data_IF_330767321235
#
_entry.id   IF_330767321235
#
_cell.length_a   1.000
_cell.length_b   1.000
_cell.length_c   1.000
_cell.angle_alpha   90.00
_cell.angle_beta   90.00
_cell.angle_gamma   90.00
#
_symmetry.space_group_name_H-M   'P 1'
#
loop_
_entity.id
_entity.type
_entity.pdbx_description
1 polymer ?
#
# COMPACT_ATOMS: atom_id res chain seq x y z
N UNK A 1 -80.72 -15.21 62.25
CA UNK A 1 -79.74 -16.06 60.86
C UNK A 1 -79.65 -15.52 59.92
N UNK A 2 -78.77 -14.70 59.26
CA UNK A 2 -78.38 -14.40 57.56
C UNK A 2 -78.44 -12.63 57.73
N UNK A 3 -77.02 -12.38 57.97
CA UNK A 3 -76.48 -11.38 56.79
C UNK A 3 -76.08 -11.59 55.81
N UNK A 4 -76.72 -10.71 54.60
CA UNK A 4 -76.31 -10.98 53.19
C UNK A 4 -74.75 -9.93 53.14
N UNK A 5 -73.79 -11.01 51.87
CA UNK A 5 -72.64 -9.96 51.58
C UNK A 5 -73.04 -9.18 50.54
N UNK A 6 -73.14 -8.16 50.29
CA UNK A 6 -73.51 -6.88 48.82
C UNK A 6 -71.91 -6.23 48.62
N UNK A 7 -71.15 -6.73 47.75
CA UNK A 7 -69.97 -5.59 47.43
C UNK A 7 -69.68 -4.59 47.58
N UNK A 8 -68.92 -3.80 47.95
CA UNK A 8 -68.32 -2.62 48.27
C UNK A 8 -67.99 -1.95 46.25
N UNK A 9 -68.04 -0.72 46.36
CA UNK A 9 -68.30 0.21 44.61
C UNK A 9 -66.10 -0.17 44.72
N UNK A 10 -65.63 -0.43 43.35
CA UNK A 10 -64.37 -0.31 43.09
C UNK A 10 -64.43 1.25 42.47
N UNK A 11 -63.78 2.20 43.66
CA UNK A 11 -62.95 3.61 43.25
C UNK A 11 -62.54 3.64 42.56
N UNK A 12 -63.01 4.02 40.86
CA UNK A 12 -61.95 4.58 39.99
C UNK A 12 -61.59 5.76 40.50
N UNK A 13 -60.26 5.13 40.84
CA UNK A 13 -59.04 6.69 41.23
C UNK A 13 -58.98 7.47 39.86
N UNK A 14 -59.81 8.69 39.20
CA UNK A 14 -59.49 9.35 38.87
C UNK A 14 -57.86 9.71 38.67
N UNK A 15 -57.05 9.53 37.42
CA UNK A 15 -55.66 10.29 37.47
C UNK A 15 -55.48 11.48 36.80
N UNK A 16 -56.75 12.73 37.10
CA UNK A 16 -56.29 14.23 36.84
C UNK A 16 -56.44 14.99 37.89
N UNK A 17 -55.17 15.97 37.48
CA UNK A 17 -54.90 17.10 38.97
C UNK A 17 -55.20 18.22 38.08
N UNK A 18 -55.86 19.12 38.59
CA UNK A 18 -56.64 20.47 37.73
C UNK A 18 -55.30 21.56 38.52
N UNK A 19 -54.62 22.19 37.56
CA UNK A 19 -54.09 23.06 38.39
C UNK A 19 -54.63 24.57 38.34
N UNK A 20 -54.14 25.57 39.13
CA UNK A 20 -54.59 26.81 39.33
C UNK A 20 -55.01 27.47 38.01
N UNK A 21 -54.58 27.20 36.58
CA UNK A 21 -54.96 27.70 35.87
C UNK A 21 -56.44 27.07 34.98
N UNK A 22 -56.47 25.96 35.88
CA UNK A 22 -58.13 25.80 35.57
C UNK A 22 -57.93 24.06 34.54
N UNK A 23 -56.85 23.73 34.00
CA UNK A 23 -56.10 22.70 33.30
C UNK A 23 -56.17 21.44 33.77
N UNK A 24 -56.91 20.47 33.66
CA UNK A 24 -56.98 19.42 34.14
C UNK A 24 -55.53 18.31 32.75
N UNK A 25 -54.74 17.85 34.34
CA UNK A 25 -53.89 17.24 34.01
C UNK A 25 -53.64 15.61 34.54
N UNK A 26 -53.67 14.34 33.52
CA UNK A 26 -53.56 12.96 33.56
C UNK A 26 -52.54 13.01 34.53
N UNK A 27 -52.49 12.24 35.32
CA UNK A 27 -51.32 11.60 36.11
C UNK A 27 -50.60 10.27 36.11
N UNK A 28 -49.93 10.03 35.10
CA UNK A 28 -49.54 9.02 34.37
C UNK A 28 -48.58 8.17 35.36
N UNK A 29 -49.05 7.40 35.92
CA UNK A 29 -48.63 6.70 37.73
C UNK A 29 -47.75 5.68 37.47
N UNK A 30 -47.22 5.00 35.89
CA UNK A 30 -46.20 4.04 35.71
C UNK A 30 -45.55 4.63 34.71
N UNK A 31 -44.26 4.51 34.59
CA UNK A 31 -43.48 4.75 33.59
C UNK A 31 -43.81 4.09 31.97
N UNK A 32 -44.77 3.22 31.86
CA UNK A 32 -46.12 2.42 30.90
C UNK A 32 -46.80 3.23 30.92
N UNK A 33 -47.81 4.25 31.40
CA UNK A 33 -48.64 5.15 31.06
C UNK A 33 -48.11 6.43 30.63
N UNK A 34 -46.90 6.86 30.83
CA UNK A 34 -45.95 7.40 30.45
C UNK A 34 -45.93 7.28 29.18
N UNK A 35 -45.24 6.52 28.66
CA UNK A 35 -44.41 5.59 27.07
C UNK A 35 -46.02 6.17 26.52
N UNK A 36 -47.07 5.60 26.93
CA UNK A 36 -48.31 5.50 26.19
C UNK A 36 -48.75 6.49 26.22
N UNK A 37 -48.89 7.49 26.49
CA UNK A 37 -49.26 9.05 26.86
C UNK A 37 -48.54 9.83 26.04
N UNK A 38 -47.59 9.22 25.52
CA UNK A 38 -45.84 10.04 24.78
C UNK A 38 -46.67 9.60 23.39
N UNK A 39 -46.48 8.20 23.19
CA UNK A 39 -46.69 7.20 21.90
C UNK A 39 -48.19 8.59 21.47
N UNK A 40 -48.86 8.16 22.28
CA UNK A 40 -51.04 9.01 21.72
C UNK A 40 -50.60 10.02 21.36
N UNK A 41 -49.98 11.05 21.95
CA UNK A 41 -49.47 12.59 21.72
C UNK A 41 -49.24 12.99 20.39
N UNK A 42 -47.57 11.88 20.17
CA UNK A 42 -47.31 11.79 19.04
C UNK A 42 -48.08 11.64 17.89
N UNK A 43 -49.03 10.46 18.15
CA UNK A 43 -49.66 9.78 17.12
C UNK A 43 -50.70 11.05 17.23
N UNK A 44 -51.20 11.94 17.53
CA UNK A 44 -52.22 12.99 17.48
C UNK A 44 -51.93 14.02 16.43
N UNK A 45 -50.36 14.04 17.09
CA UNK A 45 -49.97 15.20 16.12
C UNK A 45 -49.56 15.28 14.87
N UNK A 46 -48.86 13.56 14.43
CA UNK A 46 -48.93 13.12 12.74
C UNK A 46 -50.02 13.19 12.31
N UNK A 47 -50.90 12.91 13.06
CA UNK A 47 -52.50 12.47 12.50
C UNK A 47 -53.06 14.07 12.15
N UNK A 48 -52.82 15.10 12.65
CA UNK A 48 -52.49 16.47 12.64
C UNK A 48 -51.88 16.71 11.44
N UNK A 49 -51.00 16.95 11.50
CA UNK A 49 -49.87 16.87 10.21
C UNK A 49 -50.40 16.26 8.72
N UNK A 50 -50.80 14.70 9.09
CA UNK A 50 -51.36 14.22 7.76
C UNK A 50 -52.69 14.87 7.33
N UNK A 51 -53.49 15.25 7.87
CA UNK A 51 -54.55 16.60 7.58
C UNK A 51 -54.25 17.51 6.75
N UNK A 52 -52.90 18.07 7.40
CA UNK A 52 -52.70 19.67 5.82
C UNK A 52 -52.07 19.04 5.04
N UNK A 53 -51.85 17.87 4.27
CA UNK A 53 -51.30 17.50 3.12
C UNK A 53 -51.93 17.64 2.28
N UNK A 54 -51.67 17.52 1.16
CA UNK A 54 -52.64 17.19 -0.39
C UNK A 54 -53.30 15.82 -0.05
N UNK A 55 -54.26 15.65 -0.97
CA UNK A 55 -55.08 14.79 -0.70
C UNK A 55 -54.30 13.48 -1.94
N UNK A 56 -53.96 14.41 -3.41
CA UNK A 56 -53.34 13.65 -4.17
C UNK A 56 -51.79 13.18 -4.23
N UNK A 57 -51.45 11.64 -4.35
CA UNK A 57 -50.24 11.34 -4.03
C UNK A 57 -49.33 11.79 -4.96
N UNK A 58 -49.20 12.54 -5.84
CA UNK A 58 -48.12 13.27 -6.62
C UNK A 58 -48.06 14.47 -6.23
N UNK A 59 -48.79 14.96 -6.02
CA UNK A 59 -48.48 16.62 -5.31
C UNK A 59 -48.63 16.84 -3.65
N UNK A 60 -48.57 15.81 -2.80
CA UNK A 60 -47.97 14.97 -1.84
C UNK A 60 -46.90 14.88 -1.64
N UNK A 61 -46.21 14.02 -2.36
CA UNK A 61 -44.77 13.98 -3.14
C UNK A 61 -44.50 15.11 -3.82
N UNK A 62 -44.57 15.92 -4.32
CA UNK A 62 -44.18 17.26 -4.66
C UNK A 62 -43.99 18.30 -3.26
N UNK A 63 -45.06 18.35 -2.71
CA UNK A 63 -45.43 18.96 -1.41
C UNK A 63 -43.95 18.61 -0.57
N UNK A 64 -43.20 17.22 -0.73
CA UNK A 64 -42.29 16.96 0.26
C UNK A 64 -41.09 17.40 0.36
N UNK A 65 -41.07 17.34 -1.30
CA UNK A 65 -39.84 17.55 -2.16
C UNK A 65 -39.45 19.17 -2.15
N UNK A 66 -40.56 20.31 -1.53
CA UNK A 66 -40.14 21.18 -1.38
C UNK A 66 -38.73 21.84 -0.75
N UNK A 67 -37.99 22.63 -1.76
CA UNK A 67 -36.60 22.87 -0.54
C UNK A 67 -36.35 23.37 0.33
N UNK A 68 -37.19 24.18 0.63
CA UNK A 68 -37.09 24.81 2.50
C UNK A 68 -37.59 24.59 2.92
N UNK A 69 -38.28 23.08 3.07
CA UNK A 69 -39.14 22.15 3.83
C UNK A 69 -38.19 21.05 4.27
N UNK A 70 -37.33 20.86 2.91
CA UNK A 70 -36.35 19.39 3.18
C UNK A 70 -35.47 20.60 3.90
N UNK A 71 -34.82 21.59 3.75
CA UNK A 71 -33.66 22.19 4.56
C UNK A 71 -34.04 22.26 6.49
N UNK A 72 -35.52 22.69 6.70
CA UNK A 72 -35.97 22.43 7.83
C UNK A 72 -36.32 21.56 8.58
N UNK A 73 -36.51 20.15 7.46
CA UNK A 73 -36.67 18.44 8.24
C UNK A 73 -35.16 18.43 8.52
N UNK A 74 -33.92 18.47 7.39
CA UNK A 74 -32.68 18.24 7.90
C UNK A 74 -31.95 19.01 8.99
N UNK A 75 -32.18 20.13 9.48
CA UNK A 75 -31.71 20.56 10.41
C UNK A 75 -32.43 20.58 11.72
N UNK A 76 -33.69 19.75 11.66
CA UNK A 76 -34.35 19.14 12.62
C UNK A 76 -33.64 18.09 13.35
N UNK A 77 -34.35 17.94 14.98
CA UNK A 77 -33.55 16.57 15.60
C UNK A 77 -34.40 15.49 14.50
N UNK A 78 -35.45 15.29 14.21
CA UNK A 78 -35.80 14.50 13.41
C UNK A 78 -34.79 14.34 11.92
N UNK A 79 -34.57 15.07 11.29
CA UNK A 79 -33.73 14.90 10.29
C UNK A 79 -32.36 14.71 10.82
N UNK A 80 -31.53 15.36 12.01
CA UNK A 80 -30.24 14.35 12.31
C UNK A 80 -30.23 13.14 12.26
N UNK A 81 -31.52 12.68 13.23
CA UNK A 81 -31.54 11.24 13.25
C UNK A 81 -31.83 10.49 12.02
N UNK A 82 -32.63 10.96 11.28
CA UNK A 82 -32.70 9.95 9.72
C UNK A 82 -30.95 10.48 9.09
N UNK A 83 -30.34 11.40 8.97
CA UNK A 83 -29.22 11.55 8.62
C UNK A 83 -28.15 10.48 9.24
N UNK A 84 -28.07 10.18 10.11
CA UNK A 84 -27.43 9.42 11.15
C UNK A 84 -27.91 7.74 10.83
N UNK A 85 -28.91 7.59 10.51
CA UNK A 85 -29.56 6.35 9.73
C UNK A 85 -28.84 6.22 8.43
N UNK A 86 -28.78 6.97 7.36
CA UNK A 86 -28.74 6.89 6.08
C UNK A 86 -27.35 6.70 6.24
N UNK A 87 -26.39 7.44 7.22
CA UNK A 87 -24.74 7.10 7.22
C UNK A 87 -25.00 5.62 7.68
N UNK A 88 -25.50 5.67 8.61
CA UNK A 88 -25.29 4.23 9.40
C UNK A 88 -25.10 2.81 8.07
N UNK A 89 -26.79 2.94 7.48
CA UNK A 89 -26.89 1.91 6.10
C UNK A 89 -26.01 2.46 4.80
N UNK A 90 -25.64 3.88 4.67
CA UNK A 90 -24.31 3.74 3.82
C UNK A 90 -23.15 3.52 3.99
N UNK A 91 -22.79 3.36 5.69
CA UNK A 91 -21.48 2.42 6.02
C UNK A 91 -21.35 1.01 6.06
N UNK A 92 -22.85 0.66 6.27
CA UNK A 92 -22.99 -1.05 6.20
C UNK A 92 -23.04 -1.22 4.80
N UNK A 93 -23.96 -0.50 3.98
CA UNK A 93 -24.05 -1.28 2.59
C UNK A 93 -22.51 -0.83 1.77
N UNK A 94 -21.64 -0.15 1.97
CA UNK A 94 -20.04 0.05 1.75
C UNK A 94 -19.32 -0.81 2.44
N UNK A 95 -19.13 -1.62 3.22
CA UNK A 95 -18.88 -2.51 3.92
C UNK A 95 -18.92 -4.00 3.26
N UNK A 96 -20.18 -4.08 3.18
CA UNK A 96 -20.52 -5.39 2.46
C UNK A 96 -19.92 -5.56 0.65
N UNK A 97 -19.89 -3.75 0.16
CA UNK A 97 -19.05 -3.97 -0.96
C UNK A 97 -17.40 -3.95 -1.30
N UNK A 98 -17.40 -3.45 0.05
CA UNK A 98 -15.85 -3.52 0.06
C UNK A 98 -15.53 -5.31 0.37
N UNK A 99 -16.39 -5.68 1.12
CA UNK A 99 -15.94 -7.60 1.69
C UNK A 99 -15.76 -8.11 0.07
N UNK A 100 -17.26 -7.51 0.03
CA UNK A 100 -17.61 -8.81 -1.44
C UNK A 100 -16.73 -8.44 -2.51
N UNK A 101 -16.32 -7.56 -2.84
CA UNK A 101 -14.92 -6.80 -4.17
C UNK A 101 -13.65 -7.20 -3.50
N UNK A 102 -13.36 -7.35 -2.07
CA UNK A 102 -12.37 -7.87 -1.85
C UNK A 102 -12.10 -9.62 -2.48
N UNK A 103 -13.32 -10.59 -1.83
CA UNK A 103 -13.67 -11.80 -2.08
C UNK A 103 -13.46 -12.23 -3.28
N UNK A 104 -14.63 -10.89 -3.91
CA UNK A 104 -14.31 -11.29 -5.91
C UNK A 104 -12.86 -11.01 -6.65
N UNK A 105 -12.13 -10.37 -5.96
CA UNK A 105 -10.34 -10.20 -6.25
C UNK A 105 -9.55 -11.04 -5.79
N UNK A 106 -9.66 -11.60 -4.39
CA UNK A 106 -9.01 -12.69 -3.98
C UNK A 106 -8.89 -13.84 -4.35
N UNK A 107 -10.11 -14.32 -4.74
CA UNK A 107 -10.61 -15.93 -5.41
C UNK A 107 -9.32 -15.65 -7.00
N UNK A 108 -8.86 -14.85 -7.81
CA UNK A 108 -8.10 -15.26 -8.90
C UNK A 108 -6.10 -14.67 -8.40
N UNK A 109 -6.46 -14.29 -7.19
CA UNK A 109 -4.95 -13.86 -6.63
C UNK A 109 -4.07 -15.24 -6.52
N UNK A 110 -2.71 -14.60 -6.88
CA UNK A 110 -1.61 -15.91 -6.84
C UNK A 110 -1.72 -15.81 -4.95
N UNK A 111 -1.03 -16.69 -4.03
CA UNK A 111 -0.23 -16.62 -2.72
C UNK A 111 0.97 -15.92 -3.14
N UNK A 112 1.60 -14.95 -2.44
CA UNK A 112 3.10 -14.61 -2.91
C UNK A 112 3.74 -15.63 -1.38
N UNK A 113 4.08 -16.94 -1.81
CA UNK A 113 4.90 -17.81 -0.94
C UNK A 113 6.53 -17.11 0.01
N UNK A 114 7.00 -16.63 -1.16
CA UNK A 114 8.37 -16.19 -1.27
C UNK A 114 8.30 -14.71 -1.67
N UNK A 115 9.13 -13.73 -0.66
CA UNK A 115 9.56 -12.35 -1.50
C UNK A 115 11.13 -12.36 -1.00
N UNK A 116 12.07 -12.95 -0.99
CA UNK A 116 13.20 -12.87 -1.02
C UNK A 116 13.69 -13.00 -1.93
N UNK A 117 13.21 -13.36 -3.26
CA UNK A 117 13.69 -13.14 -4.76
C UNK A 117 14.50 -14.22 -5.47
N UNK A 118 14.51 -15.47 -4.50
CA UNK A 118 15.28 -16.78 -4.52
C UNK A 118 14.32 -17.11 -6.25
N UNK A 119 12.71 -17.09 -5.71
CA UNK A 119 12.11 -17.81 -6.74
C UNK A 119 11.34 -17.06 -7.67
N UNK A 120 11.94 -15.79 -8.01
CA UNK A 120 11.25 -14.66 -8.89
C UNK A 120 11.96 -15.19 -10.15
N UNK A 121 12.46 -15.93 -10.55
CA UNK A 121 13.49 -16.65 -11.79
C UNK A 121 14.16 -15.04 -12.11
N UNK A 122 14.90 -15.12 -13.16
CA UNK A 122 15.60 -14.28 -13.76
C UNK A 122 17.32 -14.79 -13.92
N UNK A 123 17.98 -15.25 -12.95
CA UNK A 123 19.48 -15.72 -13.20
C UNK A 123 19.46 -16.84 -12.52
N UNK A 124 20.74 -17.74 -12.47
CA UNK A 124 21.07 -18.81 -12.06
C UNK A 124 22.62 -18.29 -11.30
N UNK A 125 22.63 -18.54 -10.29
CA UNK A 125 23.72 -18.66 -9.43
C UNK A 125 25.17 -19.67 -9.55
N UNK A 126 26.10 -19.38 -10.41
CA UNK A 126 26.94 -20.56 -9.65
C UNK A 126 27.98 -20.35 -8.50
N UNK A 127 27.84 -20.95 -7.78
CA UNK A 127 29.27 -20.86 -6.71
C UNK A 127 30.29 -22.05 -6.26
N UNK A 128 31.57 -21.62 -5.47
CA UNK A 128 32.63 -22.60 -5.68
C UNK A 128 31.83 -23.47 -3.99
N UNK A 129 32.62 -24.58 -3.99
CA UNK A 129 32.24 -25.55 -2.91
C UNK A 129 32.42 -25.13 -1.82
N UNK A 130 32.31 -23.91 -1.56
CA UNK A 130 31.74 -23.41 0.07
C UNK A 130 30.35 -22.50 -0.17
N UNK A 131 29.97 -22.25 -1.39
CA UNK A 131 28.95 -21.54 -1.19
C UNK A 131 29.07 -19.99 -1.46
N UNK A 132 30.31 -19.12 -1.52
CA UNK A 132 30.84 -17.58 -0.96
C UNK A 132 31.28 -17.35 -2.39
N UNK A 133 32.04 -17.63 -3.15
CA UNK A 133 32.75 -17.24 -3.81
C UNK A 133 31.38 -17.27 -5.44
N UNK A 134 30.85 -16.74 -5.75
CA UNK A 134 30.11 -16.56 -7.22
C UNK A 134 31.11 -17.16 -8.21
N UNK A 135 30.95 -17.96 -9.13
CA UNK A 135 31.73 -18.75 -10.13
C UNK A 135 31.01 -18.16 -11.21
N UNK A 136 29.93 -17.65 -11.58
CA UNK A 136 29.56 -16.88 -12.68
C UNK A 136 27.72 -16.74 -12.39
N UNK A 137 26.94 -16.28 -13.24
CA UNK A 137 25.78 -15.87 -13.31
C UNK A 137 25.14 -16.31 -14.75
N UNK A 138 24.39 -16.95 -14.57
CA UNK A 138 23.84 -17.19 -15.79
C UNK A 138 22.46 -16.41 -16.01
N UNK A 139 22.04 -15.50 -17.03
CA UNK A 139 21.20 -14.45 -17.04
C UNK A 139 21.00 -14.38 -18.39
N UNK A 140 19.44 -14.19 -18.22
CA UNK A 140 19.09 -13.22 -19.69
C UNK A 140 18.74 -11.98 -19.29
N UNK A 141 17.94 -11.51 -19.27
CA UNK A 141 17.08 -10.28 -18.79
C UNK A 141 17.15 -9.66 -17.78
N UNK A 142 17.54 -10.91 -16.12
CA UNK A 142 17.26 -10.79 -15.16
C UNK A 142 18.25 -11.20 -14.43
N UNK A 143 19.48 -10.27 -13.78
CA UNK A 143 20.25 -10.64 -13.07
C UNK A 143 20.58 -10.33 -11.66
N UNK A 144 19.99 -11.77 -10.86
CA UNK A 144 19.95 -11.23 -9.43
C UNK A 144 20.85 -12.22 -8.40
N UNK A 145 21.07 -11.64 -7.80
CA UNK A 145 21.54 -12.19 -6.35
C UNK A 145 21.21 -11.61 -4.89
N UNK A 146 20.25 -12.64 -4.73
CA UNK A 146 19.27 -12.65 -3.07
C UNK A 146 20.09 -12.68 -2.14
N UNK A 147 20.35 -11.50 -1.35
CA UNK A 147 20.75 -11.31 0.22
C UNK A 147 20.28 -11.49 1.13
N UNK A 148 20.89 -11.88 2.48
CA UNK A 148 19.88 -11.41 3.90
C UNK A 148 19.96 -10.05 4.28
N UNK A 149 19.00 -9.51 4.76
CA UNK A 149 18.75 -8.04 5.32
C UNK A 149 20.12 -7.37 6.49
N UNK A 150 20.74 -9.10 6.76
CA UNK A 150 22.07 -8.19 7.18
C UNK A 150 23.15 -8.18 6.45
N UNK A 151 23.13 -8.93 5.04
CA UNK A 151 24.03 -8.85 4.39
C UNK A 151 23.78 -7.20 3.01
N UNK A 152 22.86 -6.48 3.86
CA UNK A 152 22.69 -4.98 3.29
C UNK A 152 23.06 -3.86 3.67
N UNK A 153 23.47 -3.19 3.36
CA UNK A 153 24.17 -1.35 4.23
C UNK A 153 23.44 -0.84 4.56
N UNK A 154 23.23 -0.41 5.74
CA UNK A 154 21.98 0.47 6.77
C UNK A 154 21.59 1.37 6.06
N UNK A 155 22.62 2.20 5.11
CA UNK A 155 22.38 3.49 4.36
C UNK A 155 21.57 3.24 3.32
N UNK A 156 21.54 1.93 2.10
CA UNK A 156 21.27 1.64 1.59
C UNK A 156 19.47 1.18 1.68
N UNK A 157 19.34 0.56 2.94
CA UNK A 157 17.78 0.72 3.42
C UNK A 157 16.86 2.36 3.76
N UNK A 158 18.13 2.75 4.61
CA UNK A 158 17.91 3.93 4.80
C UNK A 158 17.47 5.01 3.51
N UNK A 159 18.09 5.19 2.61
CA UNK A 159 18.23 5.75 1.67
C UNK A 159 16.57 5.21 1.01
N UNK A 160 16.30 4.25 0.66
CA UNK A 160 15.45 3.30 0.17
C UNK A 160 14.28 4.19 1.04
N UNK A 161 14.20 3.79 1.81
CA UNK A 161 13.19 4.66 2.76
C UNK A 161 12.71 5.64 2.55
N UNK A 162 13.73 6.67 2.55
CA UNK A 162 13.81 7.83 2.84
C UNK A 162 13.14 8.55 1.41
N UNK A 163 13.08 8.15 0.36
CA UNK A 163 12.88 8.28 -0.85
C UNK A 163 11.53 7.49 -1.62
N UNK A 164 11.51 6.16 -1.26
CA UNK A 164 10.34 5.85 -1.38
C UNK A 164 9.16 5.46 -0.51
N UNK A 165 9.14 5.56 0.83
CA UNK A 165 8.30 5.49 1.64
C UNK A 165 9.07 5.76 3.09
N UNK A 166 9.07 7.14 3.04
CA UNK A 166 9.24 8.00 4.55
C UNK A 166 8.69 7.26 5.93
N UNK A 167 7.34 6.75 5.23
CA UNK A 167 6.87 6.60 6.79
C UNK A 167 6.40 4.96 7.12
N UNK A 168 7.15 4.03 6.30
CA UNK A 168 7.04 2.97 5.99
C UNK A 168 7.20 1.88 7.04
N UNK A 169 7.79 2.48 8.29
CA UNK A 169 7.62 1.64 9.94
C UNK A 169 6.26 2.34 10.25
N UNK A 170 5.64 3.34 10.07
CA UNK A 170 4.10 3.67 10.91
C UNK A 170 2.80 3.56 10.27
N UNK A 171 2.89 2.76 8.93
CA UNK A 171 1.86 2.38 8.12
C UNK A 171 1.57 0.88 8.19
N UNK A 172 0.65 0.72 7.95
CA UNK A 172 0.76 -1.24 7.31
C UNK A 172 0.55 -1.36 5.69
N UNK A 173 -0.10 -1.85 4.89
CA UNK A 173 -0.24 -2.09 3.47
C UNK A 173 -0.03 -0.90 2.36
N UNK A 174 -0.41 0.36 2.79
CA UNK A 174 -0.46 1.68 2.59
C UNK A 174 -0.70 2.59 3.57
N UNK A 175 -0.15 4.06 3.11
CA UNK A 175 -0.12 5.15 3.66
C UNK A 175 -1.32 5.76 3.33
N UNK A 176 -2.18 6.23 4.16
CA UNK A 176 -3.22 7.09 4.15
C UNK A 176 -2.71 8.23 4.27
N UNK A 177 -1.61 8.88 4.79
CA UNK A 177 -1.66 10.20 4.92
C UNK A 177 -0.78 10.73 3.64
N UNK A 178 -0.03 9.58 3.44
CA UNK A 178 0.61 9.79 1.70
C UNK A 178 -0.36 9.88 0.27
N UNK A 179 -1.48 9.13 0.95
CA UNK A 179 -2.76 8.71 -0.62
C UNK A 179 -3.10 10.44 -0.27
N UNK A 180 -3.36 10.84 1.49
CA UNK A 180 -4.39 11.99 0.79
C UNK A 180 -3.28 13.02 0.47
N UNK A 181 -1.95 13.12 0.82
CA UNK A 181 -1.10 14.32 0.66
C UNK A 181 -0.73 14.32 -0.96
N UNK A 182 -0.77 13.04 -1.51
CA UNK A 182 -0.34 12.72 -3.30
C UNK A 182 -1.79 13.00 -4.00
N UNK A 183 -2.74 12.98 -3.57
CA UNK A 183 -4.37 13.46 -3.70
C UNK A 183 -4.02 15.40 -3.64
N UNK A 184 -3.79 16.30 -2.77
CA UNK A 184 -3.72 17.17 -2.62
C UNK A 184 -2.78 17.74 -3.77
N UNK A 185 -1.92 17.67 -3.83
CA UNK A 185 -0.58 17.73 -4.10
C UNK A 185 -0.75 17.53 -6.03
N UNK A 186 -1.16 16.73 -6.25
CA UNK A 186 -1.72 16.52 -7.60
C UNK A 186 -2.51 17.38 -8.27
N UNK A 187 -3.87 17.81 -6.58
CA UNK A 187 -5.17 18.43 -7.32
C UNK A 187 -4.71 20.34 -7.43
N UNK A 188 -3.75 20.41 -6.66
CA UNK A 188 -3.38 21.63 -6.51
C UNK A 188 -2.25 22.64 -7.25
N UNK A 189 -2.15 21.71 -8.30
CA UNK A 189 -1.21 21.83 -9.36
C UNK A 189 0.53 22.64 -8.91
N UNK A 190 0.91 22.55 -7.41
CA UNK A 190 1.96 22.64 -7.44
C UNK A 190 3.26 21.48 -7.70
N UNK A 191 3.53 22.36 -9.27
CA UNK A 191 5.06 21.99 -10.11
C UNK A 191 6.07 21.53 -9.18
N UNK A 192 6.09 20.01 -9.40
CA UNK A 192 7.73 19.87 -9.13
C UNK A 192 7.98 18.23 -9.09
N UNK A 193 6.82 17.38 -8.88
CA UNK A 193 6.79 16.13 -9.21
C UNK A 193 5.55 15.26 -8.46
N UNK A 194 4.93 14.97 -9.37
CA UNK A 194 4.17 13.71 -9.08
C UNK A 194 4.32 12.85 -8.37
N UNK A 195 4.24 12.49 -6.90
CA UNK A 195 4.09 12.19 -5.84
C UNK A 195 3.60 11.10 -5.78
N UNK A 196 4.15 9.73 -5.87
CA UNK A 196 3.21 8.52 -5.96
C UNK A 196 3.28 8.39 -4.69
N UNK A 197 1.85 7.74 -4.06
CA UNK A 197 1.77 7.29 -3.45
C UNK A 197 1.82 5.76 -2.97
N UNK A 198 2.53 5.46 -3.34
CA UNK A 198 2.61 3.62 -3.29
C UNK A 198 3.69 3.31 -2.42
N UNK A 199 3.51 2.72 -1.40
CA UNK A 199 4.28 1.59 -0.31
C UNK A 199 5.25 1.21 -0.96
N UNK A 200 6.58 0.70 -0.39
CA UNK A 200 7.55 -0.14 -0.44
C UNK A 200 7.22 -1.92 -0.29
N UNK A 201 5.49 -2.23 0.07
CA UNK A 201 4.84 -3.30 0.52
C UNK A 201 4.23 -3.31 -1.46
N UNK A 202 3.37 -1.98 -1.61
CA UNK A 202 3.28 -2.28 -2.71
C UNK A 202 3.65 -2.63 -4.10
N UNK A 203 5.10 -1.53 -3.81
CA UNK A 203 6.13 -1.80 -5.39
C UNK A 203 6.74 -3.48 -5.32
N UNK A 204 6.40 -3.94 -3.94
CA UNK A 204 7.53 -5.10 -3.87
C UNK A 204 6.33 -6.42 -4.42
N UNK A 205 5.10 -6.20 -3.96
CA UNK A 205 4.24 -7.12 -4.32
C UNK A 205 4.28 -7.01 -6.24
N UNK A 206 4.19 -5.34 -6.60
CA UNK A 206 4.01 -4.96 -7.70
C UNK A 206 5.34 -5.76 -9.03
N UNK A 207 6.35 -5.77 -8.43
CA UNK A 207 7.81 -6.47 -8.93
C UNK A 207 7.69 -8.13 -8.78
N UNK A 208 7.48 -8.67 -7.73
CA UNK A 208 7.26 -10.34 -7.61
C UNK A 208 6.02 -10.92 -8.23
N UNK A 209 4.85 -10.05 -8.71
CA UNK A 209 3.91 -10.34 -10.07
C UNK A 209 4.26 -10.22 -10.84
N UNK A 210 5.71 -9.54 -11.46
CA UNK A 210 5.65 -9.06 -12.53
C UNK A 210 4.77 -8.28 -13.35
N UNK A 211 3.89 -7.28 -12.80
CA UNK A 211 2.96 -6.71 -12.88
C UNK A 211 3.33 -4.74 -13.39
N UNK A 212 4.22 -4.74 -14.29
CA UNK A 212 4.95 -3.67 -14.44
C UNK A 212 4.49 -2.46 -15.82
N UNK A 213 3.46 -3.44 -16.32
CA UNK A 213 2.83 -3.10 -17.80
C UNK A 213 1.71 -2.33 -17.64
N UNK A 214 0.83 -2.93 -17.08
CA UNK A 214 -0.82 -2.89 -17.06
C UNK A 214 -0.99 -1.61 -16.02
N UNK A 215 -0.92 -0.45 -15.93
CA UNK A 215 -1.76 0.68 -15.61
C UNK A 215 -2.88 0.88 -15.18
N UNK A 216 -3.52 -0.43 -14.47
CA UNK A 216 -5.11 -0.32 -14.44
C UNK A 216 -5.93 -0.25 -13.30
N UNK A 217 -6.61 0.38 -12.92
CA UNK A 217 -7.98 0.25 -11.03
C UNK A 217 -7.60 -1.08 -10.85
N UNK A 218 -8.08 -2.22 -11.47
CA UNK A 218 -7.58 -3.72 -10.91
C UNK A 218 -6.92 -4.16 -10.94
N UNK A 219 -5.74 -3.69 -11.41
CA UNK A 219 -4.26 -4.25 -11.22
C UNK A 219 -3.64 -3.58 -9.62
N UNK A 220 -4.43 -2.48 -9.30
CA UNK A 220 -4.18 -1.49 -7.95
C UNK A 220 -4.62 -2.10 -6.98
N UNK A 221 -6.02 -2.79 -7.34
CA UNK A 221 -6.81 -3.50 -6.13
C UNK A 221 -6.00 -4.40 -5.94
N UNK A 222 -5.69 -5.36 -6.65
CA UNK A 222 -5.26 -6.60 -7.02
C UNK A 222 -3.48 -6.32 -5.99
N UNK A 223 -2.76 -5.34 -6.00
CA UNK A 223 -1.87 -5.15 -5.54
C UNK A 223 -1.94 -4.78 -4.22
N UNK A 224 -3.11 -3.78 -3.84
CA UNK A 224 -3.30 -3.71 -2.18
C UNK A 224 -3.50 -4.76 -2.14
N UNK A 225 -4.75 -5.71 -2.31
CA UNK A 225 -5.13 -7.07 -1.43
C UNK A 225 -3.80 -7.60 -1.02
N UNK A 226 -3.20 -7.99 -2.22
CA UNK A 226 -2.24 -9.06 -2.12
C UNK A 226 -0.72 -7.72 -0.85
N UNK A 227 -0.83 -6.79 -1.37
CA UNK A 227 0.25 -5.91 -0.10
C UNK A 227 -0.61 -6.27 1.93
N UNK A 228 -1.56 -5.95 1.35
CA UNK A 228 -2.34 -6.08 2.96
C UNK A 228 -1.73 -7.65 3.47
N UNK A 229 -2.14 -8.74 2.67
CA UNK A 229 -1.68 -10.05 2.97
C UNK A 229 0.17 -10.26 3.08
N UNK A 230 0.78 -9.96 2.36
CA UNK A 230 1.88 -9.36 3.06
C UNK A 230 2.34 -8.96 3.96
N UNK A 231 2.22 -7.85 4.68
CA UNK A 231 1.80 -7.06 5.59
C UNK A 231 1.18 -7.75 6.53
N UNK A 232 0.65 -8.78 6.65
CA UNK A 232 0.41 -9.78 7.96
C UNK A 232 0.90 -10.72 7.86
N UNK A 233 1.87 -11.44 7.14
CA UNK A 233 2.66 -12.61 6.82
C UNK A 233 4.25 -12.06 7.10
N UNK A 234 4.86 -11.53 6.83
CA UNK A 234 6.23 -10.76 7.08
C UNK A 234 6.22 -9.32 7.80
N UNK A 235 7.11 -9.63 8.58
CA UNK A 235 7.88 -8.27 9.11
C UNK A 235 8.41 -7.28 8.33
N UNK A 236 8.78 -6.36 8.75
CA UNK A 236 8.66 -4.60 7.95
C UNK A 236 9.80 -4.88 7.29
N UNK A 237 11.01 -4.91 8.44
CA UNK A 237 12.56 -5.61 7.56
C UNK A 237 12.53 -6.76 6.63
N UNK A 238 11.79 -7.56 6.50
CA UNK A 238 11.79 -8.77 5.87
C UNK A 238 11.42 -7.97 4.32
N UNK A 239 10.34 -7.63 4.30
CA UNK A 239 9.48 -6.60 3.08
C UNK A 239 10.69 -5.82 2.60
N UNK A 240 10.86 -5.21 3.21
CA UNK A 240 12.08 -4.21 3.09
C UNK A 240 13.01 -4.88 2.10
N UNK A 241 13.88 -6.05 2.82
CA UNK A 241 15.04 -6.62 2.40
C UNK A 241 14.50 -7.52 1.10
N UNK A 242 13.24 -7.80 0.94
CA UNK A 242 12.66 -8.49 -0.45
C UNK A 242 12.39 -7.14 -1.11
N UNK A 243 11.97 -6.43 -1.17
CA UNK A 243 12.36 -4.83 -2.35
C UNK A 243 13.27 -5.11 -2.57
N UNK A 244 14.33 -4.38 -1.73
CA UNK A 244 15.78 -4.53 -2.37
C UNK A 244 16.21 -5.73 -2.95
N UNK A 245 16.07 -6.56 -3.10
CA UNK A 245 16.66 -8.10 -3.72
C UNK A 245 15.77 -7.91 -4.77
N UNK A 246 14.38 -6.96 -5.44
CA UNK A 246 13.87 -7.33 -6.60
C UNK A 246 13.50 -6.24 -7.42
N UNK A 247 14.27 -4.60 -6.82
CA UNK A 247 13.74 -3.67 -7.24
C UNK A 247 15.10 -3.64 -8.26
N UNK A 248 14.77 -2.59 -9.52
CA UNK A 248 15.75 -2.47 -10.92
C UNK A 248 16.35 -1.42 -10.44
N UNK A 249 17.57 -1.99 -10.78
CA UNK A 249 18.79 -0.67 -10.80
C UNK A 249 19.21 -0.94 -12.14
N UNK A 250 18.72 -1.25 -13.52
CA UNK A 250 18.52 -0.56 -14.29
C UNK A 250 19.43 -1.79 -15.32
N UNK A 251 19.26 -1.39 -16.80
CA UNK A 251 20.00 -2.45 -17.59
C UNK A 251 19.02 -4.23 -16.94
N UNK A 252 20.36 -5.16 -17.06
CA UNK A 252 19.72 -6.66 -16.53
C UNK A 252 19.87 -6.60 -14.93
N UNK A 253 20.11 -5.40 -14.28
CA UNK A 253 20.30 -5.35 -12.77
C UNK A 253 18.89 -5.54 -11.95
N UNK A 254 18.53 -6.28 -11.10
CA UNK A 254 17.88 -6.85 -10.34
C UNK A 254 18.18 -6.78 -8.73
N UNK A 255 17.76 -6.03 -7.94
CA UNK A 255 18.58 -6.86 -6.25
C UNK A 255 19.80 -5.88 -6.20
N UNK A 256 19.81 -5.21 -4.92
CA UNK A 256 20.99 -4.18 -4.63
C UNK A 256 22.03 -5.38 -4.49
N UNK A 257 22.57 -6.46 -3.93
CA UNK A 257 23.34 -7.04 -4.55
C UNK A 257 24.22 -7.15 -5.98
N UNK A 258 23.54 -7.56 -6.78
CA UNK A 258 23.86 -7.58 -8.37
C UNK A 258 24.41 -6.18 -8.65
N UNK A 259 23.55 -5.13 -8.27
CA UNK A 259 23.78 -3.66 -8.73
C UNK A 259 25.11 -3.51 -7.87
N UNK A 260 25.41 -3.44 -6.40
CA UNK A 260 26.73 -3.30 -6.13
C UNK A 260 27.97 -3.78 -6.24
N UNK A 261 27.88 -4.70 -6.71
CA UNK A 261 28.77 -5.70 -7.76
C UNK A 261 29.45 -5.15 -9.18
N UNK A 262 28.13 -4.99 -9.80
CA UNK A 262 28.39 -4.28 -11.09
C UNK A 262 28.68 -3.08 -10.94
N UNK A 263 27.93 -1.94 -10.69
CA UNK A 263 28.53 -1.02 -10.62
C UNK A 263 29.43 -0.37 -9.69
N UNK A 264 29.84 -0.91 -8.26
CA UNK A 264 31.19 -0.46 -7.99
C UNK A 264 31.97 -1.77 -7.16
N UNK A 265 31.93 -2.90 -7.67
CA UNK A 265 32.94 -4.06 -7.06
C UNK A 265 33.43 -4.17 -5.91
N UNK A 266 31.88 -4.30 -5.09
CA UNK A 266 31.61 -4.32 -3.93
C UNK A 266 30.69 -5.10 -3.36
N UNK A 267 30.02 -5.45 -2.39
CA UNK A 267 29.00 -5.94 -2.14
C UNK A 267 27.76 -4.92 -0.90
N UNK A 268 26.56 -5.49 -1.21
CA UNK A 268 25.69 -4.42 -0.99
C UNK A 268 26.16 -3.80 1.05
N UNK A 269 26.70 -4.59 1.72
CA UNK A 269 26.90 -4.58 2.64
C UNK A 269 27.75 -3.42 3.09
N UNK A 270 28.40 -3.80 2.20
CA UNK A 270 29.86 -2.26 2.24
C UNK A 270 29.46 -1.14 1.07
N UNK A 271 28.61 -1.00 0.91
CA UNK A 271 27.93 0.42 0.28
C UNK A 271 28.52 1.47 0.77
N UNK A 272 29.16 2.49 0.74
CA UNK A 272 28.82 4.12 1.63
C UNK A 272 27.46 4.38 0.95
N UNK A 273 27.58 5.54 2.19
CA UNK A 273 26.46 6.34 1.78
C UNK A 273 26.18 7.21 0.73
N UNK A 274 27.04 7.51 -0.05
CA UNK A 274 27.72 7.94 -1.51
C UNK A 274 26.96 7.04 -2.32
N UNK A 275 27.54 5.56 -2.33
CA UNK A 275 26.93 4.48 -3.14
C UNK A 275 25.96 4.51 -3.14
N UNK A 276 25.20 4.29 -1.63
CA UNK A 276 23.73 3.52 -1.45
C UNK A 276 22.44 4.76 -2.07
N UNK A 277 23.04 5.90 -1.59
CA UNK A 277 21.78 6.77 -1.93
C UNK A 277 22.09 6.92 -3.70
N UNK A 278 22.79 7.05 -4.72
CA UNK A 278 22.68 6.75 -6.01
C UNK A 278 22.24 5.40 -6.15
N UNK A 279 22.60 4.24 -5.87
CA UNK A 279 21.58 3.11 -6.05
C UNK A 279 19.97 3.64 -5.71
N UNK A 280 19.71 3.73 -4.62
CA UNK A 280 18.39 3.88 -4.27
C UNK A 280 17.79 5.41 -5.20
N UNK A 281 18.55 6.71 -5.78
CA UNK A 281 17.99 7.16 -7.19
C UNK A 281 17.01 6.05 -7.98
N UNK A 282 17.97 5.20 -8.67
CA UNK A 282 17.42 3.94 -9.81
C UNK A 282 16.40 3.65 -9.99
N UNK A 283 15.67 2.81 -8.92
CA UNK A 283 14.70 2.08 -9.15
C UNK A 283 12.70 2.81 -9.91
N UNK A 284 12.95 4.08 -9.31
CA UNK A 284 12.33 4.90 -9.96
C UNK A 284 11.85 5.14 -11.41
N UNK A 285 12.82 5.21 -11.76
CA UNK A 285 12.73 5.09 -13.73
C UNK A 285 14.13 4.83 -13.94
N UNK A 286 14.41 3.18 -13.75
CA UNK A 286 15.69 2.34 -14.09
C UNK A 286 16.55 3.32 -14.86
N UNK A 287 15.34 3.01 -16.47
CA UNK A 287 16.38 3.34 -17.59
C UNK A 287 16.75 5.19 -17.85
N UNK A 288 16.24 5.95 -16.82
CA UNK A 288 16.71 7.39 -17.21
C UNK A 288 17.60 7.54 -15.87
N UNK A 289 17.73 7.10 -15.09
CA UNK A 289 18.75 7.60 -14.05
C UNK A 289 19.72 6.33 -13.64
N UNK A 290 19.84 5.28 -14.71
CA UNK A 290 21.10 4.20 -14.52
C UNK A 290 21.80 4.57 -15.51
N UNK A 291 22.94 4.73 -15.14
CA UNK A 291 24.26 4.58 -16.04
C UNK A 291 24.43 3.50 -16.84
N UNK A 292 24.07 2.35 -16.70
CA UNK A 292 23.98 1.46 -17.68
C UNK A 292 22.79 1.42 -18.67
N UNK A 293 22.16 2.27 -19.13
CA UNK A 293 21.40 2.92 -19.94
C UNK A 293 22.13 4.02 -21.34
N UNK A 294 22.92 3.92 -21.34
CA UNK A 294 24.52 4.47 -22.00
C UNK A 294 25.43 3.67 -22.22
N UNK A 295 25.50 3.79 -23.41
CA UNK A 295 26.87 2.83 -24.44
C UNK A 295 27.92 3.37 -23.57
N UNK A 296 28.00 4.03 -22.78
CA UNK A 296 29.49 4.94 -22.33
C UNK A 296 29.50 3.86 -21.72
N UNK A 297 28.43 3.03 -20.46
CA UNK A 297 28.83 1.97 -19.72
C UNK A 297 28.57 1.05 -19.65
N UNK A 298 27.94 0.87 -20.60
CA UNK A 298 27.28 -0.79 -21.25
C UNK A 298 27.13 -0.59 -22.88
N UNK A 299 28.16 -1.16 -23.34
CA UNK A 299 28.77 -1.51 -24.89
C UNK A 299 27.49 -1.93 -25.38
N UNK A 300 26.51 -3.08 -25.02
CA UNK A 300 25.07 -3.51 -25.76
C UNK A 300 23.85 -2.43 -25.61
N UNK A 301 24.05 -1.28 -25.23
CA UNK A 301 23.56 -0.08 -25.10
C UNK A 301 23.42 1.02 -26.75
N UNK A 302 22.45 0.84 -27.75
CA UNK A 302 22.23 1.65 -28.81
C UNK A 302 21.58 2.67 -28.77
N UNK A 303 20.84 3.28 -27.76
CA UNK A 303 20.11 4.53 -27.64
C UNK A 303 20.27 4.97 -26.08
N UNK A 304 20.96 5.79 -25.70
CA UNK A 304 21.25 6.35 -24.56
C UNK A 304 19.84 7.29 -24.07
N UNK A 305 19.65 6.39 -23.24
CA UNK A 305 18.41 7.10 -22.04
C UNK A 305 18.72 7.82 -21.35
N UNK A 306 19.68 7.28 -20.62
CA UNK A 306 20.83 8.04 -19.52
C UNK A 306 20.87 9.64 -19.37
N UNK A 307 20.53 9.99 -17.95
CA UNK A 307 20.50 11.71 -17.54
C UNK A 307 21.23 11.45 -16.23
N UNK A 308 22.66 12.11 -16.74
CA UNK A 308 23.28 12.20 -15.62
C UNK A 308 23.29 13.19 -14.11
N UNK A 309 22.76 14.39 -14.78
CA UNK A 309 21.96 15.45 -14.04
C UNK A 309 20.92 15.39 -13.30
N UNK A 310 20.43 14.05 -13.69
CA UNK A 310 18.74 14.05 -13.13
C UNK A 310 19.66 12.87 -12.36
N UNK A 311 19.96 11.95 -12.43
CA UNK A 311 20.67 11.02 -11.19
C UNK A 311 21.15 11.97 -9.73
N UNK A 312 22.68 12.78 -10.37
CA UNK A 312 22.90 13.54 -9.66
C UNK A 312 21.85 14.68 -8.55
N UNK A 313 21.13 15.12 -9.15
CA UNK A 313 19.84 15.59 -8.87
C UNK A 313 19.10 14.95 -7.91
N UNK A 314 18.59 13.58 -8.17
CA UNK A 314 18.28 12.76 -7.32
C UNK A 314 18.85 12.26 -5.84
N UNK A 315 20.18 11.76 -6.35
CA UNK A 315 21.10 11.79 -5.01
C UNK A 315 21.08 12.58 -3.95
N UNK A 316 21.34 13.82 -4.53
CA UNK A 316 21.39 14.91 -3.37
C UNK A 316 19.95 15.56 -2.85
N UNK A 317 18.72 15.23 -3.81
CA UNK A 317 17.36 14.75 -2.94
C UNK A 317 17.10 14.29 -1.84
N UNK A 318 17.50 12.64 -2.26
CA UNK A 318 17.79 11.25 -1.40
C UNK A 318 18.52 11.77 -0.08
N UNK A 319 19.57 12.68 0.02
CA UNK A 319 20.63 12.78 0.90
C UNK A 319 19.87 14.17 1.51
N UNK A 320 19.17 14.67 1.50
CA UNK A 320 18.26 15.88 1.93
C UNK A 320 17.02 15.40 2.74
N UNK A 321 16.55 14.95 1.71
CA UNK A 321 15.53 13.97 2.71
C UNK A 321 16.06 13.11 3.96
N UNK A 322 16.94 12.45 3.76
CA UNK A 322 17.85 11.36 4.99
C UNK A 322 18.37 12.25 6.26
N UNK A 323 18.94 13.66 5.55
CA UNK A 323 18.61 14.76 6.93
C UNK A 323 17.79 14.99 7.74
N UNK A 324 16.63 15.38 6.82
CA UNK A 324 15.34 15.52 7.17
C UNK A 324 14.67 14.37 7.95
N UNK A 325 14.91 13.53 7.40
CA UNK A 325 14.24 12.14 8.56
C UNK A 325 14.72 11.70 9.85
N UNK A 326 16.09 12.53 9.91
CA UNK A 326 17.12 12.51 10.92
C UNK A 326 18.24 10.66 10.55
N UNK A 327 18.38 10.39 9.58
CA UNK A 327 18.77 8.95 9.23
C UNK A 327 20.51 9.27 9.45
N UNK A 328 20.65 10.65 9.21
CA UNK A 328 22.51 11.23 8.49
C UNK A 328 22.38 12.55 9.64
N UNK A 329 23.35 12.95 9.39
CA UNK A 329 23.42 14.47 9.93
C UNK A 329 23.68 15.26 8.76
N UNK A 330 23.43 16.83 8.57
CA UNK A 330 23.99 17.73 7.24
C UNK A 330 25.13 17.50 6.69
N UNK A 331 26.48 17.23 7.92
CA UNK A 331 27.58 17.25 7.60
C UNK A 331 28.23 15.96 6.72
N UNK A 332 27.38 14.92 7.15
CA UNK A 332 27.75 13.36 6.33
C UNK A 332 27.23 13.80 5.18
N UNK A 333 25.58 14.42 4.67
CA UNK A 333 25.21 14.64 3.60
C UNK A 333 26.20 15.41 2.96
N UNK A 334 26.42 16.68 3.58
CA UNK A 334 27.14 17.65 2.18
C UNK A 334 28.74 17.41 1.71
N UNK A 335 29.39 16.06 3.00
CA UNK A 335 30.42 14.86 2.52
C UNK A 335 30.38 14.27 1.27
N UNK A 336 28.80 13.88 1.83
CA UNK A 336 28.47 12.84 0.25
C UNK A 336 28.57 13.03 -0.73
N UNK A 337 27.78 14.31 -1.09
CA UNK A 337 27.71 15.16 -2.36
C UNK A 337 28.52 15.80 -2.88
N UNK A 338 30.03 15.11 -2.12
CA UNK A 338 31.25 15.54 -2.84
C UNK A 338 32.15 14.63 -2.99
N UNK A 339 31.33 13.53 -3.51
CA UNK A 339 32.14 12.12 -3.91
C UNK A 339 31.34 12.34 -4.99
N UNK A 340 32.46 11.83 -6.30
CA UNK A 340 32.49 11.36 -7.47
C UNK A 340 31.82 10.05 -7.42
N UNK A 341 30.71 9.56 -7.30
CA UNK A 341 30.31 8.56 -7.22
C UNK A 341 30.31 7.70 -8.63
N UNK A 342 29.98 8.63 -9.91
CA UNK A 342 29.80 7.96 -11.09
C UNK A 342 31.24 8.23 -11.46
N UNK A 343 32.53 8.45 -11.24
CA UNK A 343 33.94 7.97 -11.50
C UNK A 343 33.84 6.78 -11.06
N UNK A 344 33.55 6.30 -10.12
CA UNK A 344 33.17 4.59 -9.55
C UNK A 344 32.44 3.65 -10.18
N UNK A 345 32.05 3.97 -10.92
CA UNK A 345 31.27 3.20 -11.98
C UNK A 345 31.88 2.74 -12.87
N UNK A 346 32.05 1.10 -12.59
CA UNK A 346 32.73 -0.15 -13.66
C UNK A 346 31.40 -0.03 -14.59
N UNK A 347 32.19 -0.17 -16.06
CA UNK A 347 31.40 -0.88 -16.91
C UNK A 347 30.47 -2.18 -17.05
N UNK A 348 29.56 -2.35 -17.32
CA UNK A 348 28.99 -3.67 -17.23
C UNK A 348 29.71 -4.88 -18.25
N UNK A 349 30.07 -5.42 -17.47
CA UNK A 349 30.81 -6.66 -18.25
C UNK A 349 29.18 -7.35 -19.09
N UNK A 350 30.20 -7.77 -20.30
CA UNK A 350 29.68 -9.16 -21.27
C UNK A 350 29.75 -10.19 -20.47
N UNK A 351 28.02 -10.95 -20.07
CA UNK A 351 27.80 -12.34 -19.57
C UNK A 351 28.74 -12.94 -19.53
N UNK A 352 29.76 -13.11 -20.49
CA UNK A 352 30.59 -14.44 -20.18
C UNK A 352 32.05 -13.93 -20.39
N UNK A 353 32.13 -12.66 -19.82
CA UNK A 353 33.80 -12.16 -19.93
C UNK A 353 34.32 -12.89 -18.24
N UNK A 354 33.53 -12.50 -17.44
CA UNK A 354 33.85 -12.63 -16.03
C UNK A 354 33.89 -13.80 -15.50
N UNK A 355 33.70 -14.83 -16.23
CA UNK A 355 33.12 -16.43 -16.26
C UNK A 355 34.28 -17.25 -15.39
N UNK A 356 34.37 -17.64 -14.08
CA UNK A 356 35.54 -18.14 -13.44
C UNK A 356 35.49 -19.49 -13.75
N UNK A 357 36.33 -20.34 -14.44
CA UNK A 357 36.69 -21.63 -14.55
C UNK A 357 35.19 -21.94 -15.34
N UNK A 358 35.22 -21.45 -17.19
CA UNK A 358 34.31 -21.70 -17.84
C UNK A 358 34.00 -23.05 -18.12
N UNK A 359 34.97 -23.97 -18.24
CA UNK A 359 34.40 -25.13 -18.67
C UNK A 359 33.78 -26.25 -17.44
N UNK A 360 34.41 -25.67 -16.20
CA UNK A 360 33.97 -26.42 -15.20
C UNK A 360 32.26 -26.02 -14.83
N UNK A 361 32.05 -24.70 -15.26
CA UNK A 361 30.94 -24.08 -14.65
C UNK A 361 29.57 -24.71 -15.79
N UNK A 362 30.45 -24.61 -17.04
CA UNK A 362 29.34 -24.71 -18.18
C UNK A 362 29.05 -26.49 -18.24
N UNK A 363 30.15 -27.20 -17.39
CA UNK A 363 29.54 -28.76 -17.34
C UNK A 363 28.93 -28.81 -15.83
N UNK A 364 29.05 -28.13 -14.99
CA UNK A 364 27.75 -27.76 -14.29
C UNK A 364 26.62 -27.30 -14.51
N UNK A 365 26.28 -26.26 -15.31
CA UNK A 365 25.09 -26.27 -15.76
C UNK A 365 24.41 -27.38 -16.84
N UNK A 366 25.05 -27.93 -17.89
CA UNK A 366 24.81 -29.03 -18.24
C UNK A 366 24.11 -30.40 -17.35
N UNK A 367 24.81 -30.56 -16.50
CA UNK A 367 24.56 -31.59 -15.78
C UNK A 367 22.67 -30.98 -14.97
N UNK A 368 23.14 -29.78 -14.12
CA UNK A 368 21.70 -29.04 -13.67
C UNK A 368 20.68 -29.74 -14.64
N UNK A 369 20.69 -28.96 -15.92
CA UNK A 369 19.51 -29.53 -16.81
C UNK A 369 19.42 -30.77 -17.39
N UNK A 370 20.54 -31.80 -17.52
CA UNK A 370 20.18 -33.23 -17.00
C UNK A 370 19.27 -33.42 -16.10
N UNK A 371 19.78 -33.13 -14.95
CA UNK A 371 19.60 -33.27 -13.83
C UNK A 371 17.49 -33.64 -13.52
N UNK A 372 17.34 -31.69 -14.30
CA UNK A 372 16.07 -31.39 -13.22
C UNK A 372 15.49 -30.73 -15.09
N UNK A 373 15.67 -30.66 -15.74
CA UNK A 373 14.98 -30.41 -17.44
C UNK A 373 15.52 -28.74 -17.36
N UNK A 374 15.62 -28.65 -18.72
CA UNK A 374 16.24 -27.24 -18.89
C UNK A 374 14.91 -26.04 -18.94
N UNK A 375 13.86 -27.03 -19.33
CA UNK A 375 12.70 -25.45 -19.03
C UNK A 375 12.43 -25.13 -17.27
N UNK A 376 12.55 -26.41 -16.53
CA UNK A 376 12.85 -25.93 -15.29
C UNK A 376 13.87 -24.70 -14.92
N UNK A 377 15.19 -25.51 -15.14
CA UNK A 377 16.24 -24.73 -15.20
C UNK A 377 16.71 -23.16 -15.46
N UNK A 378 15.94 -23.26 -16.87
CA UNK A 378 15.88 -21.99 -17.15
C UNK A 378 14.81 -20.95 -16.93
N UNK A 379 13.90 -21.33 -15.85
CA UNK A 379 13.42 -19.84 -15.64
C UNK A 379 14.04 -19.67 -14.65
N UNK A 380 15.27 -19.64 -14.09
CA UNK A 380 16.13 -19.43 -13.14
C UNK A 380 15.71 -19.17 -11.96
N UNK A 381 16.20 -18.66 -10.76
CA UNK A 381 16.01 -18.67 -9.26
C UNK A 381 17.20 -19.68 -8.64
N UNK A 382 17.60 -20.08 -9.28
CA UNK A 382 18.56 -21.49 -9.23
C UNK A 382 20.11 -20.83 -8.39
N UNK A 383 20.36 -21.35 -7.01
CA UNK A 383 21.94 -21.80 -6.36
C UNK A 383 22.15 -22.85 -6.64
N UNK A 384 23.24 -22.91 -7.44
CA UNK A 384 24.29 -24.31 -7.73
C UNK A 384 25.52 -24.44 -6.75
N UNK A 385 25.70 -24.92 -6.12
CA UNK A 385 27.22 -25.43 -5.03
C UNK A 385 27.60 -26.48 -5.84
N UNK A 386 28.23 -25.98 -6.54
CA UNK A 386 29.66 -27.02 -6.93
C UNK A 386 30.16 -27.82 -5.98
N UNK A 387 31.35 -28.34 -6.61
CA UNK A 387 31.85 -29.78 -6.04
C UNK A 387 33.52 -28.86 -5.81
#
# INVERSE_FOLDING_TARGET
>A
MGKPSGRKPKFKQNNTVTTKSGKTLKLNSSLLDRVKAKKATQSAEKAAYLSTLPKDRFKRIMYRLNPERLAKYWFSREGGIMALKIIGIAILVSFFLTVGLFAFFRKDLPQIKDISGNKIGGSITYYDRTGKTVLWQDYDAVKRIPVEGNQISPYMKQATIAVEDKDFYKHGAFDTRGIIRATFNNFSGKSGSVQGGSTITQQLVKLNEQWTDNRTITRKVKELILAVELEREYKKEDILTGYLNVAPYGGVEYGVESAARDYFHTNAKDLTLAQSTMLAAIPQAPSYYSPYASSKYNSAVTADSFNKEALIGRQFYILNQMVKQGFITKAQADEAKQVDVLAQIHEQSPKFQDIKAPYFVLSAKQELQQRYGAKLVDRGGWQVITT
#
